data_IF_112521871975
#
_entry.id   IF_112521871975
#
_cell.length_a   1.000
_cell.length_b   1.000
_cell.length_c   1.000
_cell.angle_alpha   90.00
_cell.angle_beta   90.00
_cell.angle_gamma   90.00
#
_symmetry.space_group_name_H-M   'P 1'
#
loop_
_entity.id
_entity.type
_entity.pdbx_description
1 polymer ?
#
# COMPACT_ATOMS: atom_id res chain seq x y z
N UNK A 1 18.94 -1.70 16.15
CA UNK A 1 18.95 -2.22 14.38
C UNK A 1 19.07 -0.70 14.27
N UNK A 2 19.80 -0.36 12.91
CA UNK A 2 20.13 1.08 12.52
C UNK A 2 19.46 0.67 10.67
N UNK A 3 18.69 0.98 10.76
CA UNK A 3 18.27 0.82 9.28
C UNK A 3 18.66 2.15 8.20
N UNK A 4 18.82 1.87 7.01
CA UNK A 4 18.94 2.53 5.78
C UNK A 4 18.43 2.06 4.59
N UNK A 5 16.68 2.56 4.39
CA UNK A 5 15.96 1.73 3.12
C UNK A 5 16.53 2.70 2.34
N UNK A 6 17.19 1.78 1.17
CA UNK A 6 16.62 1.94 -0.56
C UNK A 6 15.70 2.06 -1.30
N UNK A 7 15.07 1.88 -0.46
CA UNK A 7 13.49 2.47 -1.08
C UNK A 7 12.21 3.09 -0.84
N UNK A 8 11.67 3.84 -1.26
CA UNK A 8 10.78 4.49 -0.44
C UNK A 8 9.02 3.33 -1.12
N UNK A 9 9.34 3.43 -0.09
CA UNK A 9 7.42 2.21 -0.19
C UNK A 9 7.25 1.21 1.30
N UNK A 10 8.21 0.84 1.75
CA UNK A 10 7.83 -0.33 2.66
C UNK A 10 7.63 0.10 4.16
N UNK A 11 8.44 1.26 4.58
CA UNK A 11 8.25 1.76 5.90
C UNK A 11 8.99 1.23 7.59
N UNK A 12 9.25 -0.13 6.65
CA UNK A 12 9.97 -1.13 7.57
C UNK A 12 11.24 -0.54 8.50
N UNK A 13 11.83 0.68 8.26
CA UNK A 13 12.40 1.39 9.26
C UNK A 13 12.03 2.13 10.32
N UNK A 14 10.33 2.18 10.65
CA UNK A 14 9.84 2.89 11.71
C UNK A 14 9.36 1.79 12.36
N UNK A 15 9.09 0.78 12.02
CA UNK A 15 8.52 -0.46 13.19
C UNK A 15 8.84 -1.52 13.94
N UNK A 16 8.19 -1.96 14.74
CA UNK A 16 8.77 -3.25 15.17
C UNK A 16 8.68 -4.98 14.75
N UNK A 17 7.88 -4.44 13.26
CA UNK A 17 7.20 -6.29 12.64
C UNK A 17 8.66 -6.35 11.71
N UNK A 18 8.39 -7.75 11.19
CA UNK A 18 9.32 -8.12 10.20
C UNK A 18 8.27 -9.07 10.02
N UNK A 19 8.04 -9.00 8.31
CA UNK A 19 7.38 -9.90 7.21
C UNK A 19 7.75 -10.98 6.75
N UNK A 20 7.34 -11.85 6.86
CA UNK A 20 8.22 -13.64 6.93
C UNK A 20 7.30 -14.93 5.99
N UNK A 21 7.96 -15.80 5.07
CA UNK A 21 6.99 -15.82 4.51
C UNK A 21 6.66 -17.46 4.70
N UNK A 22 6.04 -17.96 5.09
CA UNK A 22 6.53 -19.30 5.80
C UNK A 22 6.10 -20.53 4.25
N UNK A 23 7.03 -20.71 3.62
CA UNK A 23 6.97 -21.55 2.74
C UNK A 23 6.16 -23.18 2.35
N UNK A 24 6.01 -23.30 3.28
CA UNK A 24 5.05 -24.56 3.87
C UNK A 24 3.40 -24.08 3.99
N UNK A 25 3.54 -23.20 4.67
CA UNK A 25 2.08 -22.84 4.66
C UNK A 25 1.49 -21.85 3.26
N UNK A 26 2.65 -21.46 2.28
CA UNK A 26 2.12 -20.65 1.47
C UNK A 26 1.69 -18.80 2.12
N UNK A 27 2.23 -18.26 3.23
CA UNK A 27 1.18 -17.88 3.89
C UNK A 27 2.39 -16.66 4.24
N UNK A 28 2.03 -15.16 3.95
CA UNK A 28 3.36 -13.77 4.97
C UNK A 28 2.95 -13.68 5.73
N UNK A 29 3.67 -13.91 7.02
CA UNK A 29 3.28 -13.89 8.16
C UNK A 29 3.78 -12.40 8.96
N UNK A 30 3.10 -11.92 9.78
CA UNK A 30 3.36 -10.62 10.74
C UNK A 30 4.35 -11.73 11.77
N UNK A 31 5.36 -10.85 11.86
CA UNK A 31 6.32 -11.05 13.85
C UNK A 31 6.27 -9.73 14.21
N UNK A 32 6.08 -9.56 15.60
CA UNK A 32 5.95 -8.87 15.77
C UNK A 32 6.98 -9.10 17.39
N UNK A 33 7.98 -7.55 18.04
CA UNK A 33 8.51 -7.78 18.99
C UNK A 33 8.84 -6.49 19.58
N UNK A 34 8.75 -6.06 20.83
CA UNK A 34 9.09 -4.76 21.29
C UNK A 34 10.25 -4.31 21.31
N UNK A 35 11.20 -5.09 21.44
CA UNK A 35 13.09 -5.13 20.98
C UNK A 35 13.37 -4.91 19.85
N UNK A 36 12.32 -5.49 18.52
CA UNK A 36 12.64 -5.34 17.10
C UNK A 36 12.77 -3.91 16.74
N UNK A 37 12.05 -3.02 17.34
CA UNK A 37 12.37 -1.45 16.99
C UNK A 37 13.56 -0.94 16.25
N UNK A 38 13.52 -0.57 15.17
CA UNK A 38 14.86 -0.20 15.08
C UNK A 38 15.15 1.36 15.79
N UNK A 39 16.41 1.44 16.16
CA UNK A 39 16.54 2.01 17.34
C UNK A 39 17.31 3.75 16.43
N UNK A 40 17.18 3.73 15.07
CA UNK A 40 17.25 4.92 14.23
C UNK A 40 17.17 4.37 12.81
N UNK A 41 16.72 5.44 11.72
CA UNK A 41 16.40 4.96 10.46
C UNK A 41 17.27 6.61 10.05
N UNK A 42 17.90 6.09 8.85
CA UNK A 42 18.76 7.44 7.84
C UNK A 42 17.93 7.25 6.92
N UNK A 43 17.41 8.44 6.45
CA UNK A 43 16.73 8.71 5.36
C UNK A 43 17.50 9.06 4.15
N UNK A 44 18.42 8.59 3.54
CA UNK A 44 19.28 9.04 2.66
C UNK A 44 18.92 8.96 0.92
N UNK A 45 18.30 9.95 0.86
CA UNK A 45 17.78 9.80 -0.96
C UNK A 45 18.79 9.56 -2.13
N UNK A 46 20.07 9.85 -1.73
CA UNK A 46 21.37 9.56 -2.80
C UNK A 46 21.48 7.73 -2.62
N UNK A 47 20.80 6.95 -1.55
CA UNK A 47 20.67 5.69 -1.80
C UNK A 47 19.64 5.10 -2.84
N UNK A 48 18.41 5.64 -2.92
CA UNK A 48 17.26 5.88 -3.50
C UNK A 48 17.44 6.09 -5.61
N UNK A 49 18.38 6.83 -5.76
CA UNK A 49 18.59 6.90 -6.84
C UNK A 49 18.40 5.91 -7.72
N UNK A 50 19.64 5.11 -7.25
CA UNK A 50 20.11 3.85 -8.62
C UNK A 50 18.60 2.99 -8.44
N UNK A 51 17.56 2.95 -7.92
CA UNK A 51 16.46 2.15 -7.64
C UNK A 51 15.52 1.86 -9.26
N UNK A 52 15.79 0.96 -9.92
CA UNK A 52 15.10 1.33 -11.44
C UNK A 52 13.68 1.61 -11.15
N UNK A 53 13.08 1.96 -12.68
CA UNK A 53 12.00 3.23 -12.90
C UNK A 53 10.90 2.70 -12.68
N UNK A 54 10.61 0.96 -12.63
CA UNK A 54 9.74 -0.11 -12.70
C UNK A 54 9.70 -0.22 -10.86
N UNK A 55 10.61 -0.48 -9.95
CA UNK A 55 10.94 -0.59 -8.59
C UNK A 55 10.10 1.08 -7.81
N UNK A 56 10.92 2.10 -8.53
CA UNK A 56 10.27 3.32 -8.27
C UNK A 56 8.84 3.56 -8.07
N UNK A 57 7.84 2.86 -8.66
CA UNK A 57 6.73 3.04 -8.86
C UNK A 57 5.78 1.94 -8.11
N UNK A 58 6.96 0.95 -7.75
CA UNK A 58 5.52 -0.41 -6.84
C UNK A 58 5.85 0.14 -5.47
N UNK A 59 7.26 0.85 -5.28
CA UNK A 59 7.38 1.11 -3.86
C UNK A 59 6.53 2.24 -3.27
N UNK A 60 6.62 3.22 -4.77
CA UNK A 60 6.32 4.46 -4.03
C UNK A 60 4.24 4.26 -4.10
N UNK A 61 4.00 3.29 -4.55
CA UNK A 61 2.52 2.95 -4.99
C UNK A 61 1.88 2.25 -3.68
N UNK A 62 3.41 1.42 -2.83
CA UNK A 62 3.02 0.62 -2.08
C UNK A 62 3.09 1.67 -0.54
N UNK A 63 4.31 2.53 -0.58
CA UNK A 63 3.91 4.28 0.48
C UNK A 63 2.51 4.53 0.08
N UNK A 64 1.85 4.34 -1.11
CA UNK A 64 0.58 5.59 -1.47
C UNK A 64 -0.61 4.47 -0.61
N UNK A 65 -0.54 3.50 -0.99
CA UNK A 65 -1.43 2.43 -0.09
C UNK A 65 -1.25 2.35 1.15
N UNK A 66 -0.19 2.33 2.04
CA UNK A 66 0.15 2.43 3.04
C UNK A 66 -0.88 3.77 3.78
N UNK A 67 -0.54 4.83 3.44
CA UNK A 67 -1.20 5.95 3.73
C UNK A 67 -2.71 5.81 3.42
N UNK A 68 -3.37 5.59 2.45
CA UNK A 68 -4.57 5.11 2.36
C UNK A 68 -5.39 4.38 3.14
N UNK A 69 -4.71 2.81 3.05
CA UNK A 69 -5.27 2.21 4.46
C UNK A 69 -5.63 2.13 5.89
N UNK A 70 -4.05 2.78 6.32
CA UNK A 70 -3.68 3.35 7.47
C UNK A 70 -4.93 4.54 8.38
N UNK A 71 -5.18 5.63 6.98
CA UNK A 71 -6.23 6.71 7.12
C UNK A 71 -7.04 5.88 7.68
N UNK A 72 -7.86 5.26 6.27
CA UNK A 72 -9.13 4.33 6.67
C UNK A 72 -9.76 3.55 7.94
N UNK A 73 -8.24 3.44 8.32
CA UNK A 73 -8.70 2.69 9.89
C UNK A 73 -9.68 3.13 10.50
N UNK A 74 -10.50 2.27 11.16
CA UNK A 74 -11.68 2.91 12.31
C UNK A 74 -10.83 2.73 13.93
N UNK A 75 -10.10 4.04 14.07
CA UNK A 75 -9.57 3.97 15.44
C UNK A 75 -9.31 5.43 15.47
N UNK A 76 -9.47 5.98 17.13
CA UNK A 76 -9.15 7.11 17.43
C UNK A 76 -7.46 7.60 17.40
N UNK A 77 -6.77 7.51 16.96
CA UNK A 77 -5.46 7.79 16.61
C UNK A 77 -5.29 9.21 15.44
N UNK A 78 -5.19 10.25 16.23
CA UNK A 78 -4.87 11.43 15.72
C UNK A 78 -3.67 11.90 15.05
N UNK A 79 -2.56 11.49 15.74
CA UNK A 79 -1.24 11.76 15.56
C UNK A 79 -0.40 10.95 14.18
N UNK A 80 -1.42 9.31 13.96
CA UNK A 80 -1.00 8.68 13.18
C UNK A 80 -2.20 9.14 11.85
N UNK A 81 -3.14 9.71 12.04
CA UNK A 81 -3.73 10.46 10.73
C UNK A 81 -3.30 11.38 10.44
N UNK A 82 -2.40 12.62 10.94
CA UNK A 82 -1.65 13.80 10.51
C UNK A 82 -0.66 12.97 9.69
N UNK A 83 -0.07 12.25 10.54
CA UNK A 83 1.06 11.34 9.35
C UNK A 83 0.61 10.61 8.04
N UNK A 84 -0.38 9.63 8.21
CA UNK A 84 -0.86 9.53 7.36
C UNK A 84 -0.98 10.54 5.64
N UNK A 85 -1.77 11.84 6.15
CA UNK A 85 -2.54 12.67 5.63
C UNK A 85 -1.38 13.75 5.27
N UNK A 86 -0.05 13.95 5.61
CA UNK A 86 0.97 14.48 5.31
C UNK A 86 1.93 13.33 4.83
N UNK A 87 1.99 12.21 5.11
CA UNK A 87 3.03 11.42 4.21
C UNK A 87 2.05 11.38 2.82
N UNK A 88 0.66 11.18 2.54
CA UNK A 88 0.21 11.10 1.75
C UNK A 88 0.23 12.52 0.59
N UNK A 89 0.20 13.37 1.13
CA UNK A 89 1.09 14.82 0.51
C UNK A 89 2.17 14.88 -0.22
N UNK A 90 3.77 14.78 0.71
CA UNK A 90 4.76 14.38 0.08
C UNK A 90 4.63 13.46 -1.17
N UNK A 91 3.83 12.19 -1.16
CA UNK A 91 4.14 11.05 -1.71
C UNK A 91 3.12 11.57 -2.88
N UNK A 92 1.87 11.71 -2.74
CA UNK A 92 1.46 12.47 -4.38
C UNK A 92 1.91 13.56 -4.83
N UNK A 93 2.41 14.35 -4.61
CA UNK A 93 2.98 15.62 -5.07
C UNK A 93 4.81 14.93 -6.02
N UNK A 94 5.26 13.87 -5.26
CA UNK A 94 6.46 13.51 -5.84
C UNK A 94 6.50 12.51 -6.64
N UNK A 95 5.74 11.40 -6.49
CA UNK A 95 5.82 10.19 -7.00
C UNK A 95 6.31 9.90 -8.68
N UNK A 96 5.16 11.03 -9.12
CA UNK A 96 5.03 10.93 -10.76
C UNK A 96 6.58 11.43 -11.24
N UNK A 97 6.81 12.52 -10.57
CA UNK A 97 8.36 13.12 -10.65
C UNK A 97 9.35 12.14 -10.58
N UNK A 98 9.53 11.51 -9.49
CA UNK A 98 10.88 10.59 -9.40
C UNK A 98 10.42 9.53 -10.38
N UNK A 99 8.98 9.53 -10.60
CA UNK A 99 9.22 8.22 -11.60
C UNK A 99 9.81 8.69 -13.65
N UNK A 100 9.67 10.51 -13.41
CA UNK A 100 10.11 10.70 -14.90
C UNK A 100 11.62 11.29 -14.58
N UNK A 101 11.20 12.04 -13.74
CA UNK A 101 13.20 12.14 -13.27
C UNK A 101 13.77 11.80 -12.27
N UNK A 102 14.31 10.53 -12.10
CA UNK A 102 14.98 9.67 -11.39
C UNK A 102 16.13 10.04 -10.23
N UNK A 103 16.37 11.04 -10.79
CA UNK A 103 17.64 11.98 -10.44
C UNK A 103 17.46 12.74 -9.61
N UNK A 104 15.95 12.98 -9.49
CA UNK A 104 15.48 14.48 -8.34
C UNK A 104 15.88 14.47 -7.09
N UNK A 105 16.79 14.47 -6.43
CA UNK A 105 17.17 14.49 -5.34
C UNK A 105 16.29 14.87 -4.20
N UNK A 106 15.59 16.11 -4.53
CA UNK A 106 14.98 16.35 -3.43
C UNK A 106 13.49 15.89 -3.72
N UNK A 107 12.35 15.73 -4.89
CA UNK A 107 11.54 14.58 -5.00
C UNK A 107 11.67 13.07 -4.34
N UNK A 108 13.07 12.81 -4.08
CA UNK A 108 13.53 11.52 -3.78
C UNK A 108 13.83 11.12 -2.03
N UNK A 109 13.80 12.31 -1.73
CA UNK A 109 14.10 12.78 -0.15
C UNK A 109 12.17 12.72 0.29
N UNK A 110 11.79 13.76 -0.26
CA UNK A 110 10.16 13.70 -0.27
C UNK A 110 9.58 12.35 -0.12
N UNK A 111 9.83 11.44 -1.31
CA UNK A 111 9.29 10.20 -1.19
C UNK A 111 9.58 9.33 -0.03
N UNK A 112 11.18 9.84 0.60
CA UNK A 112 11.68 8.92 1.82
C UNK A 112 11.26 9.25 3.12
N UNK A 113 10.41 10.27 2.89
CA UNK A 113 9.68 10.91 4.45
C UNK A 113 8.30 10.72 4.00
N UNK A 114 7.79 10.87 3.16
CA UNK A 114 6.42 10.32 2.86
C UNK A 114 6.12 8.94 3.24
N UNK A 115 7.44 7.91 2.72
CA UNK A 115 6.94 6.78 2.88
C UNK A 115 7.17 6.40 4.54
N UNK A 116 7.76 6.70 5.21
CA UNK A 116 8.77 7.16 6.43
C UNK A 116 7.55 7.19 7.58
N UNK A 117 6.84 8.48 7.33
CA UNK A 117 5.41 8.99 7.69
C UNK A 117 3.78 7.68 7.82
N UNK A 118 3.81 7.28 6.35
CA UNK A 118 2.62 6.34 6.20
C UNK A 118 3.39 5.16 6.48
N UNK A 119 4.44 4.77 7.14
CA UNK A 119 5.27 3.62 8.21
C UNK A 119 4.62 3.97 9.64
N UNK A 120 5.03 4.75 9.96
CA UNK A 120 4.72 4.99 11.14
C UNK A 120 2.75 4.72 11.32
N UNK A 121 2.40 5.57 10.40
CA UNK A 121 0.74 5.86 10.44
C UNK A 121 0.15 4.28 10.02
N UNK A 122 0.65 3.35 9.78
CA UNK A 122 -0.12 1.94 9.66
C UNK A 122 -0.14 1.03 10.96
N UNK A 123 0.50 1.91 11.98
CA UNK A 123 0.74 1.57 13.42
C UNK A 123 -0.94 0.90 13.81
N UNK A 124 -1.99 1.83 13.32
CA UNK A 124 -3.36 1.98 13.38
C UNK A 124 -3.90 0.65 12.49
N UNK A 125 -2.96 0.07 11.79
CA UNK A 125 -3.56 -1.00 10.85
C UNK A 125 -3.26 -0.56 9.76
N UNK A 126 -3.49 -1.67 8.48
CA UNK A 126 -3.96 -1.91 7.05
C UNK A 126 -5.57 -2.19 6.65
N UNK A 127 -5.73 -2.79 5.48
CA UNK A 127 -6.55 -2.90 4.92
C UNK A 127 -6.66 -4.25 4.03
N UNK A 128 -7.62 -4.41 3.60
CA UNK A 128 -8.07 -5.41 2.00
C UNK A 128 -6.96 -5.47 1.15
N UNK A 129 -6.21 -4.30 0.98
CA UNK A 129 -5.18 -4.25 -0.12
C UNK A 129 -3.76 -5.16 0.73
N UNK A 130 -3.63 -5.05 1.57
CA UNK A 130 -2.52 -5.83 2.34
C UNK A 130 -3.07 -7.29 2.62
N UNK A 131 -4.00 -7.49 3.04
CA UNK A 131 -4.72 -8.70 3.54
C UNK A 131 -4.35 -9.56 2.30
N UNK A 132 -5.18 -9.18 0.86
CA UNK A 132 -5.28 -9.92 -0.37
C UNK A 132 -3.45 -10.08 -0.79
N UNK A 133 -3.15 -9.04 -0.67
CA UNK A 133 -1.47 -8.95 -1.46
C UNK A 133 -0.48 -9.67 -0.97
N UNK A 134 -0.33 -10.07 0.76
CA UNK A 134 0.28 -10.60 1.36
C UNK A 134 0.11 -12.26 0.91
N UNK A 135 -0.98 -12.99 0.85
CA UNK A 135 -1.18 -14.35 -0.08
C UNK A 135 -1.18 -14.41 -1.43
N UNK A 136 -1.52 -13.53 -2.27
CA UNK A 136 -1.00 -13.07 -3.67
C UNK A 136 0.47 -13.37 -3.72
N UNK A 137 1.33 -13.06 -3.01
CA UNK A 137 2.70 -12.66 -2.91
C UNK A 137 3.45 -14.39 -2.25
N UNK A 138 3.02 -14.48 -1.18
CA UNK A 138 3.23 -15.74 -0.65
C UNK A 138 2.82 -16.84 -1.50
N UNK A 139 1.65 -17.05 -2.82
CA UNK A 139 1.79 -17.98 -3.12
C UNK A 139 2.29 -18.04 -4.82
N UNK A 140 2.10 -16.70 -5.74
CA UNK A 140 2.54 -16.47 -6.78
C UNK A 140 4.21 -15.84 -7.18
N UNK A 141 4.48 -15.55 -5.75
CA UNK A 141 5.82 -14.32 -5.59
C UNK A 141 5.65 -13.33 -6.46
N UNK A 142 4.80 -12.59 -6.32
CA UNK A 142 4.49 -11.53 -7.00
C UNK A 142 5.16 -10.19 -6.40
N UNK A 143 5.61 -9.30 -6.69
CA UNK A 143 6.45 -7.98 -6.18
C UNK A 143 5.33 -7.16 -5.20
N UNK A 144 5.80 -6.83 -4.09
CA UNK A 144 4.64 -6.26 -3.14
C UNK A 144 3.96 -5.16 -2.99
N UNK A 145 4.55 -4.41 -3.77
CA UNK A 145 4.15 -2.69 -4.11
C UNK A 145 3.38 -3.10 -5.39
N UNK A 146 3.41 -3.91 -6.53
CA UNK A 146 3.14 -4.21 -7.70
C UNK A 146 1.68 -4.88 -7.45
N UNK A 147 1.80 -5.59 -6.35
CA UNK A 147 0.03 -6.61 -6.00
C UNK A 147 -0.61 -4.95 -5.57
N UNK A 148 0.12 -4.79 -4.68
CA UNK A 148 -1.05 -3.70 -3.51
C UNK A 148 -1.51 -2.63 -4.72
N UNK A 149 -0.97 -2.13 -5.78
CA UNK A 149 -1.41 -1.23 -6.53
C UNK A 149 -2.53 -1.73 -7.63
N UNK A 150 -2.06 -2.81 -8.19
CA UNK A 150 -2.99 -3.87 -8.90
C UNK A 150 -4.63 -4.02 -8.00
N UNK A 151 -4.48 -4.26 -6.84
CA UNK A 151 -5.29 -4.75 -5.93
C UNK A 151 -6.28 -3.37 -5.61
N UNK A 152 -5.73 -2.11 -5.43
CA UNK A 152 -6.14 -1.17 -4.64
C UNK A 152 -7.65 -0.66 -5.20
N UNK A 153 -7.73 -0.40 -6.41
CA UNK A 153 -9.15 0.23 -6.99
C UNK A 153 -10.35 -0.71 -6.76
N UNK A 154 -9.89 -2.10 -6.99
CA UNK A 154 -11.36 -2.93 -6.29
C UNK A 154 -11.32 -2.47 -5.10
N UNK A 155 -10.37 -2.63 -4.00
CA UNK A 155 -10.64 -2.43 -2.37
C UNK A 155 -11.36 -0.90 -2.04
N UNK A 156 -10.92 -0.05 -2.74
CA UNK A 156 -11.32 1.73 -2.81
C UNK A 156 -12.80 1.12 -3.12
N UNK A 157 -13.50 0.52 -4.26
CA UNK A 157 -14.66 0.57 -4.18
C UNK A 157 -15.58 -0.12 -3.58
N UNK A 158 -15.09 -1.70 -2.69
CA UNK A 158 -15.43 -2.52 -1.67
C UNK A 158 -15.65 -1.32 -0.79
N UNK A 159 -14.94 -0.34 0.03
CA UNK A 159 -15.04 0.36 0.89
C UNK A 159 -15.70 1.69 1.45
N UNK A 160 -15.73 1.98 -0.12
CA UNK A 160 -16.85 3.24 -0.87
C UNK A 160 -17.19 3.98 0.42
N UNK A 161 -18.59 3.43 0.59
CA UNK A 161 -19.48 3.79 2.07
C UNK A 161 -18.96 4.02 3.31
N UNK A 162 -17.92 3.29 3.58
CA UNK A 162 -17.48 3.74 5.01
C UNK A 162 -16.08 4.74 4.90
N UNK A 163 -16.03 5.38 3.83
CA UNK A 163 -14.53 5.79 3.97
C UNK A 163 -14.73 7.36 3.00
N UNK A 164 -16.43 7.59 3.02
CA UNK A 164 -16.75 8.66 2.38
C UNK A 164 -16.40 10.14 3.14
N UNK A 165 -17.01 10.21 4.07
CA UNK A 165 -16.00 10.95 5.18
C UNK A 165 -14.34 11.21 5.02
N UNK A 166 -13.26 10.94 4.89
CA UNK A 166 -12.16 10.29 5.08
C UNK A 166 -11.86 10.67 3.40
N UNK A 167 -12.62 10.64 2.21
CA UNK A 167 -12.48 11.08 0.59
C UNK A 167 -11.94 12.51 0.40
N UNK A 168 -12.44 13.50 0.93
CA UNK A 168 -11.86 14.75 1.20
C UNK A 168 -10.44 15.39 1.31
N UNK A 169 -10.35 14.20 2.69
CA UNK A 169 -8.79 14.42 3.30
C UNK A 169 -8.04 13.84 2.65
N UNK A 170 -8.19 13.09 1.90
CA UNK A 170 -6.94 11.82 1.39
C UNK A 170 -6.55 12.84 -0.17
N UNK A 171 -8.39 13.20 -0.96
CA UNK A 171 -8.08 13.54 -2.14
C UNK A 171 -6.75 15.10 -2.43
N UNK A 172 -7.32 16.22 -1.24
CA UNK A 172 -6.50 17.41 -0.61
C UNK A 172 -5.30 17.10 -0.52
N UNK A 173 -5.21 15.87 0.66
CA UNK A 173 -3.52 15.61 0.52
C UNK A 173 -2.63 15.36 -0.79
N UNK A 174 -3.27 14.29 -1.32
CA UNK A 174 -2.38 13.74 -2.71
C UNK A 174 -2.82 14.80 -3.70
N UNK A 175 -3.88 15.93 -4.17
CA UNK A 175 -3.60 16.33 -5.11
C UNK A 175 -4.03 17.53 -5.08
N UNK A 176 -4.33 17.75 -4.07
CA UNK A 176 -4.06 19.83 -3.25
C UNK A 176 -5.12 20.24 -3.74
N UNK A 177 -6.15 19.59 -4.15
CA UNK A 177 -7.90 20.28 -4.42
C UNK A 177 -8.95 19.18 -3.69
N UNK A 178 -10.14 19.63 -3.07
CA UNK A 178 -11.03 19.00 -2.68
C UNK A 178 -11.49 17.82 -3.94
N UNK A 179 -12.26 17.01 -3.52
CA UNK A 179 -13.31 15.52 -3.95
C UNK A 179 -13.58 14.87 -3.20
N UNK A 180 -14.86 14.62 -4.12
CA UNK A 180 -15.48 13.25 -3.78
C UNK A 180 -14.72 11.66 -4.08
N UNK A 181 -15.39 11.01 -3.77
CA UNK A 181 -15.27 9.39 -4.13
C UNK A 181 -15.12 9.10 -5.63
N UNK A 182 -15.73 9.81 -6.48
CA UNK A 182 -15.58 9.36 -7.83
C UNK A 182 -14.19 10.08 -8.41
N UNK A 183 -13.79 11.40 -8.10
CA UNK A 183 -12.91 12.16 -8.59
C UNK A 183 -11.14 11.41 -8.04
N UNK A 184 -11.44 11.10 -6.87
CA UNK A 184 -10.61 10.45 -5.93
C UNK A 184 -10.07 9.21 -6.34
N UNK A 185 -11.15 8.23 -6.62
CA UNK A 185 -11.26 7.41 -7.51
C UNK A 185 -10.17 7.18 -8.96
N UNK A 186 -10.74 8.04 -9.47
CA UNK A 186 -10.44 8.40 -11.16
C UNK A 186 -8.57 8.87 -11.46
N UNK A 187 -8.56 9.90 -10.16
CA UNK A 187 -7.02 10.52 -10.03
C UNK A 187 -6.28 9.07 -9.62
N UNK A 188 -6.87 8.39 -8.45
CA UNK A 188 -5.53 7.38 -8.43
C UNK A 188 -5.27 5.71 -9.59
N UNK A 189 -6.16 5.68 -10.50
CA UNK A 189 -6.58 5.06 -11.25
C UNK A 189 -5.44 5.26 -12.42
N UNK A 190 -5.34 7.15 -12.61
CA UNK A 190 -4.41 7.47 -13.81
C UNK A 190 -3.38 7.85 -12.89
N UNK A 191 -2.90 7.88 -12.24
CA UNK A 191 -1.80 7.83 -11.32
C UNK A 191 -1.22 6.50 -11.76
N UNK A 192 -1.74 4.98 -11.58
CA UNK A 192 -1.42 3.83 -11.74
C UNK A 192 -1.14 3.64 -12.70
N UNK A 193 -2.11 4.23 -13.96
CA UNK A 193 -1.79 3.92 -15.66
C UNK A 193 -0.68 4.97 -16.07
N UNK A 194 -0.56 5.95 -15.01
CA UNK A 194 1.09 6.85 -15.56
C UNK A 194 2.30 6.02 -15.14
N UNK A 195 2.08 4.94 -14.10
CA UNK A 195 3.31 4.16 -13.70
C UNK A 195 3.29 2.93 -14.46
N UNK A 196 3.00 2.95 -15.65
CA UNK A 196 2.33 1.41 -16.20
C UNK A 196 2.50 0.40 -15.38
N UNK A 197 1.54 0.21 -14.16
CA UNK A 197 1.24 -0.81 -13.28
C UNK A 197 0.03 -1.88 -14.65
N UNK A 198 -0.08 -2.67 -14.15
CA UNK A 198 -1.07 -3.47 -14.65
C UNK A 198 -2.34 -3.20 -14.49
N UNK A 199 -3.41 -3.82 -15.34
CA UNK A 199 -4.76 -3.42 -14.91
C UNK A 199 -5.22 -4.45 -14.03
N UNK A 200 -4.81 -5.76 -14.17
CA UNK A 200 -5.39 -6.79 -13.44
C UNK A 200 -4.02 -7.74 -12.85
N UNK A 201 -4.78 -8.91 -11.77
CA UNK A 201 -3.69 -9.53 -11.33
C UNK A 201 -3.22 -10.62 -12.65
N UNK A 202 -3.84 -11.08 -13.58
CA UNK A 202 -3.41 -12.02 -14.74
C UNK A 202 -2.33 -11.56 -15.57
N UNK A 203 -1.74 -10.12 -15.88
CA UNK A 203 -1.26 -9.56 -15.88
C UNK A 203 0.16 -10.18 -15.42
N UNK A 204 0.14 -9.72 -14.42
CA UNK A 204 1.60 -10.54 -13.70
C UNK A 204 1.60 -11.64 -12.87
N UNK A 205 0.80 -12.89 -13.55
CA UNK A 205 0.99 -13.90 -13.64
C UNK A 205 0.26 -14.98 -12.14
N UNK A 206 -1.01 -14.25 -12.32
CA UNK A 206 -2.25 -14.88 -10.91
C UNK A 206 -3.15 -15.66 -11.86
N UNK A 207 -3.27 -16.92 -11.70
CA UNK A 207 -4.40 -17.79 -12.11
C UNK A 207 -5.31 -17.35 -11.03
N UNK A 208 -6.73 -17.93 -11.91
CA UNK A 208 -8.24 -18.48 -11.19
C UNK A 208 -8.29 -19.19 -10.15
N UNK A 209 -7.54 -20.10 -10.62
CA UNK A 209 -7.77 -21.66 -10.09
C UNK A 209 -7.45 -21.47 -8.46
N UNK A 210 -6.84 -20.64 -8.02
CA UNK A 210 -7.06 -20.47 -6.07
C UNK A 210 -7.34 -19.51 -5.37
N UNK A 211 -8.27 -18.67 -6.01
CA UNK A 211 -9.44 -17.70 -5.68
C UNK A 211 -10.17 -18.09 -3.84
N UNK A 212 -10.68 -19.39 -3.76
CA UNK A 212 -11.05 -19.83 -2.41
C UNK A 212 -9.98 -19.76 -1.54
N UNK A 213 -9.03 -20.13 -1.99
CA UNK A 213 -7.90 -20.61 -1.00
C UNK A 213 -7.11 -19.15 -0.78
N UNK A 214 -6.79 -18.34 -1.80
CA UNK A 214 -6.18 -16.86 -1.82
C UNK A 214 -7.05 -16.28 -0.14
N UNK A 215 -8.99 -16.23 -0.80
CA UNK A 215 -9.62 -15.40 0.46
C UNK A 215 -9.75 -15.99 1.42
N UNK A 216 -9.74 -17.80 1.51
CA UNK A 216 -9.73 -17.97 3.17
C UNK A 216 -8.11 -17.47 3.62
N UNK A 217 -7.50 -17.45 3.22
CA UNK A 217 -6.27 -16.63 3.67
C UNK A 217 -6.18 -15.38 4.04
N UNK A 218 -6.20 -14.28 3.15
CA UNK A 218 -6.70 -13.32 3.26
C UNK A 218 -7.68 -12.55 4.81
N UNK A 219 -8.45 -13.92 4.77
CA UNK A 219 -9.48 -13.30 6.08
C UNK A 219 -8.83 -13.69 7.28
N UNK A 220 -7.62 -14.66 7.61
CA UNK A 220 -7.09 -14.15 7.99
C UNK A 220 -6.11 -13.38 8.30
N UNK A 221 -5.46 -12.89 7.89
CA UNK A 221 -4.69 -11.79 7.73
C UNK A 221 -4.88 -11.09 8.79
N UNK A 222 -3.91 -10.35 9.66
CA UNK A 222 -4.06 -8.94 10.38
C UNK A 222 -4.26 -7.80 9.71
N UNK A 223 -4.23 -7.48 8.78
CA UNK A 223 -4.61 -6.31 7.92
C UNK A 223 -5.85 -6.95 7.69
N UNK A 224 -6.66 -7.67 7.63
CA UNK A 224 -8.48 -7.60 7.11
C UNK A 224 -8.97 -7.44 8.66
N UNK A 225 -8.84 -7.30 9.57
CA UNK A 225 -9.26 -7.17 10.60
C UNK A 225 -9.45 -5.36 10.84
N UNK A 226 -8.78 -4.72 10.73
CA UNK A 226 -8.62 -3.23 10.98
C UNK A 226 -9.20 -2.35 9.28
N UNK A 227 -9.70 -3.41 8.24
CA UNK A 227 -10.24 -2.88 6.89
C UNK A 227 -11.41 -2.03 7.31
N UNK A 228 -12.16 -0.84 7.38
CA UNK A 228 -13.09 0.00 7.78
C UNK A 228 -14.60 -0.67 7.45
N UNK A 229 -15.14 -1.65 6.59
CA UNK A 229 -15.75 -2.58 6.27
C UNK A 229 -14.85 -4.32 6.70
N UNK A 230 -15.90 -5.06 7.19
CA UNK A 230 -15.67 -6.64 7.32
C UNK A 230 -15.84 -7.40 6.29
N UNK A 231 -15.06 -7.52 5.84
CA UNK A 231 -15.36 -8.85 4.51
C UNK A 231 -15.52 -10.63 4.92
N UNK A 232 -16.76 -10.98 4.64
CA UNK A 232 -16.94 -12.44 4.05
C UNK A 232 -15.66 -12.68 3.23
N UNK A 233 -15.70 -14.35 3.36
CA UNK A 233 -14.80 -15.07 2.68
C UNK A 233 -15.34 -14.99 1.10
N UNK A 234 -17.07 -14.90 0.64
CA UNK A 234 -17.72 -14.20 -0.05
C UNK A 234 -16.85 -12.96 -1.00
N UNK A 235 -17.24 -12.04 -0.16
CA UNK A 235 -16.71 -11.00 -0.06
C UNK A 235 -15.09 -10.81 -0.86
N UNK A 236 -14.33 -11.55 -0.01
CA UNK A 236 -12.89 -12.00 -0.67
C UNK A 236 -12.47 -12.19 -1.94
N UNK A 237 -13.09 -13.65 -1.95
CA UNK A 237 -13.51 -14.12 -3.47
C UNK A 237 -14.29 -13.12 -4.49
N UNK A 238 -15.28 -12.65 -4.67
CA UNK A 238 -15.34 -11.99 -5.51
C UNK A 238 -14.96 -10.72 -6.16
N UNK A 239 -13.72 -9.70 -4.96
CA UNK A 239 -12.66 -8.64 -5.39
C UNK A 239 -11.35 -9.62 -5.74
N UNK A 240 -10.98 -10.79 -5.37
CA UNK A 240 -9.81 -11.54 -6.03
C UNK A 240 -10.31 -11.53 -7.49
N UNK A 241 -11.66 -12.52 -7.38
CA UNK A 241 -12.00 -12.74 -9.09
C UNK A 241 -12.11 -11.53 -9.93
N UNK A 242 -12.71 -10.50 -9.73
CA UNK A 242 -12.58 -9.39 -10.11
C UNK A 242 -11.45 -8.67 -10.57
N UNK A 243 -10.22 -8.57 -9.47
CA UNK A 243 -9.08 -7.97 -9.60
C UNK A 243 -7.85 -8.93 -10.66
N UNK A 244 -8.32 -10.13 -10.67
CA UNK A 244 -7.50 -10.88 -11.66
C UNK A 244 -7.93 -10.78 -12.92
N UNK A 245 -9.73 -10.46 -13.20
CA UNK A 245 -9.65 -10.21 -14.78
C UNK A 245 -9.80 -8.79 -15.18
N UNK A 246 -9.98 -8.16 -14.44
CA UNK A 246 -10.46 -6.49 -14.46
C UNK A 246 -10.29 -5.94 -13.01
N UNK A 247 -8.81 -5.04 -12.67
CA UNK A 247 -8.71 -4.62 -11.64
C UNK A 247 -9.39 -2.88 -11.70
N UNK A 248 -9.07 -2.39 -13.14
CA UNK A 248 -9.71 -1.34 -13.39
C UNK A 248 -9.73 -1.27 -14.94
#
# INVERSE_FOLDING_TARGET
MICIPTTAGTGAETESTAMVTNSELGMKLCVWHPKQKPITALLDPCLTVSLPKNLTAWTGTDALVHGIEAFCVDSLYSVADGMALQGLNLIGNNLLEVYKNPDNLNARGAMLIGSCLTGISFLKGLGLVHAISHMVGAVYDTQHGLTNAVILPQVLNYNKNEILSKINSMNFSIFNEPGNFDNFYSNITQILDTLDIPDNLEKIGVKDNKITELAMKSSKDSAAFTNPKKASIQDLEKIIKKTIKKAR
#
